data_IF_562793032589
#
_entry.id   IF_562793032589
#
_cell.length_a   1.000
_cell.length_b   1.000
_cell.length_c   1.000
_cell.angle_alpha   90.00
_cell.angle_beta   90.00
_cell.angle_gamma   90.00
#
_symmetry.space_group_name_H-M   'P 1'
#
loop_
_entity.id
_entity.type
_entity.pdbx_description
1 polymer ?
#
# COMPACT_ATOMS: atom_id res chain seq x y z
N UNK A 1 15.25 -1.45 -3.96
CA UNK A 1 15.27 -0.53 -4.50
C UNK A 1 13.85 -0.10 -4.94
N UNK A 2 13.60 0.95 -4.92
CA UNK A 2 11.99 1.38 -5.17
C UNK A 2 11.48 1.34 -6.53
N UNK A 3 12.33 1.64 -7.21
CA UNK A 3 12.46 1.33 -8.78
C UNK A 3 13.50 0.10 -9.67
N UNK A 4 12.40 -0.70 -10.38
CA UNK A 4 13.72 -1.23 -11.83
C UNK A 4 14.83 -0.89 -12.16
N UNK A 5 15.57 -1.46 -12.72
CA UNK A 5 16.43 -0.87 -14.06
C UNK A 5 16.35 -0.35 -14.82
N UNK A 6 14.86 0.12 -15.61
CA UNK A 6 13.91 0.92 -16.60
C UNK A 6 13.53 1.51 -15.76
N UNK A 7 13.76 2.46 -14.50
CA UNK A 7 13.38 3.43 -13.86
C UNK A 7 11.87 3.29 -13.45
N UNK A 8 11.17 1.93 -13.69
CA UNK A 8 9.85 1.76 -13.64
C UNK A 8 9.57 1.40 -11.81
N UNK A 9 8.39 1.82 -11.24
CA UNK A 9 8.31 1.65 -10.01
C UNK A 9 7.92 0.44 -9.77
N UNK A 10 8.57 -0.43 -9.05
CA UNK A 10 8.45 -1.78 -8.72
C UNK A 10 7.51 -2.28 -7.74
N UNK A 11 6.38 -1.57 -7.48
CA UNK A 11 5.70 -1.90 -6.39
C UNK A 11 4.35 -3.06 -6.98
N UNK A 12 4.00 -2.59 -7.92
CA UNK A 12 3.32 -4.05 -8.41
C UNK A 12 4.07 -5.79 -8.62
N UNK A 13 5.13 -5.84 -8.61
CA UNK A 13 5.87 -6.95 -8.25
C UNK A 13 5.67 -7.38 -7.56
N UNK A 14 6.18 -6.36 -6.33
CA UNK A 14 7.13 -6.54 -4.87
C UNK A 14 5.39 -6.51 -3.87
N UNK A 15 3.86 -5.73 -4.60
CA UNK A 15 2.76 -6.56 -4.12
C UNK A 15 1.83 -8.11 -4.54
N UNK A 16 2.69 -8.47 -5.71
CA UNK A 16 2.30 -9.88 -5.85
C UNK A 16 3.07 -10.81 -5.63
N UNK A 17 4.28 -10.31 -4.87
CA UNK A 17 4.92 -11.20 -4.05
C UNK A 17 4.68 -11.59 -2.54
N UNK A 18 4.32 -10.38 -2.18
CA UNK A 18 3.68 -10.09 -0.86
C UNK A 18 3.20 -11.49 -0.28
N UNK A 19 4.14 -12.20 0.97
CA UNK A 19 3.06 -13.03 1.81
C UNK A 19 1.44 -12.27 2.11
N UNK A 20 1.19 -11.45 2.65
CA UNK A 20 0.27 -11.07 2.67
C UNK A 20 -0.88 -11.10 1.36
N UNK A 21 -0.32 -10.18 0.72
CA UNK A 21 -1.17 -10.79 -0.75
C UNK A 21 -1.56 -11.85 -1.06
N UNK A 22 -0.59 -12.78 -1.37
CA UNK A 22 -0.85 -14.24 -1.81
C UNK A 22 -1.60 -14.69 -0.93
N UNK A 23 -1.48 -14.67 0.20
CA UNK A 23 -2.54 -15.34 1.60
C UNK A 23 -3.95 -14.68 1.29
N UNK A 24 -4.32 -13.76 1.21
CA UNK A 24 -5.46 -13.33 1.11
C UNK A 24 -6.27 -13.45 -0.14
N UNK A 25 -5.41 -13.92 -1.58
CA UNK A 25 -5.83 -13.65 -2.83
C UNK A 25 -6.05 -15.43 -2.69
N UNK A 26 -5.86 -16.06 -2.42
CA UNK A 26 -5.83 -17.38 -2.41
C UNK A 26 -7.52 -17.89 -3.05
N UNK A 27 -8.37 -17.61 -2.56
CA UNK A 27 -9.49 -18.40 -3.40
C UNK A 27 -10.24 -17.04 -3.61
N UNK A 28 -9.66 -15.86 -4.02
CA UNK A 28 -10.22 -15.03 -5.44
C UNK A 28 -11.24 -14.25 -4.61
N UNK A 29 -11.51 -13.99 -3.38
CA UNK A 29 -12.41 -13.53 -2.14
C UNK A 29 -11.83 -12.86 -1.07
N UNK A 30 -12.04 -11.47 -1.12
CA UNK A 30 -11.40 -10.95 0.19
C UNK A 30 -12.60 -10.49 1.32
N UNK A 31 -12.29 -11.20 2.73
CA UNK A 31 -13.69 -10.61 3.73
C UNK A 31 -12.89 -10.06 4.94
N UNK A 32 -14.20 -9.80 5.46
CA UNK A 32 -14.09 -8.57 6.35
C UNK A 32 -12.95 -8.94 7.56
N UNK A 33 -12.59 -10.07 7.85
CA UNK A 33 -11.64 -10.64 8.66
C UNK A 33 -10.29 -10.10 7.90
N UNK A 34 -9.99 -10.79 6.80
CA UNK A 34 -8.77 -10.65 6.54
C UNK A 34 -8.72 -8.91 6.41
N UNK A 35 -9.50 -8.10 5.80
CA UNK A 35 -9.56 -6.57 5.90
C UNK A 35 -8.53 -6.15 7.25
N UNK A 36 -9.73 -6.53 8.24
CA UNK A 36 -9.34 -6.07 9.29
C UNK A 36 -7.51 -6.70 10.19
N UNK A 37 -7.48 -7.88 9.87
CA UNK A 37 -5.92 -8.75 10.29
C UNK A 37 -4.72 -7.55 9.50
N UNK A 38 -5.11 -6.84 7.82
CA UNK A 38 -4.10 -6.83 7.04
C UNK A 38 -4.38 -4.86 8.24
N UNK A 39 -5.42 -4.34 8.12
CA UNK A 39 -5.13 -3.30 9.23
C UNK A 39 -4.49 -3.20 10.27
N UNK A 40 -4.82 -4.55 11.19
CA UNK A 40 -4.28 -4.27 12.31
C UNK A 40 -2.43 -4.48 12.07
N UNK A 41 -2.17 -5.07 11.11
CA UNK A 41 -0.72 -4.98 11.11
C UNK A 41 -0.24 -3.95 10.48
N UNK A 42 -0.41 -3.50 9.58
CA UNK A 42 -0.37 -2.03 9.13
C UNK A 42 -0.23 -1.07 10.16
N UNK A 43 -1.18 -1.07 11.14
CA UNK A 43 -0.89 -0.27 12.67
C UNK A 43 0.01 -0.49 12.99
N UNK A 44 0.69 -1.33 13.36
CA UNK A 44 1.56 -2.29 14.37
C UNK A 44 2.61 -2.04 13.66
N UNK A 45 3.19 -1.87 12.49
CA UNK A 45 3.85 -1.67 11.30
C UNK A 45 4.49 0.14 11.76
N UNK A 46 3.05 0.90 11.67
CA UNK A 46 3.36 2.46 12.04
C UNK A 46 3.62 2.71 13.10
N UNK A 47 2.95 1.75 14.32
CA UNK A 47 3.70 1.95 15.52
C UNK A 47 5.12 1.70 16.11
N UNK A 48 5.63 0.73 15.62
CA UNK A 48 6.71 0.19 15.41
C UNK A 48 7.65 1.07 14.23
N UNK A 49 7.74 1.98 14.00
CA UNK A 49 8.24 2.91 12.63
C UNK A 49 8.26 4.23 13.92
N UNK A 50 7.02 4.56 14.41
CA UNK A 50 6.89 5.84 15.79
C UNK A 50 8.46 5.87 16.49
N UNK A 51 8.69 4.28 16.97
CA UNK A 51 9.59 4.14 17.87
C UNK A 51 10.81 3.98 17.46
N UNK A 52 11.21 3.39 16.46
CA UNK A 52 12.60 3.25 15.90
C UNK A 52 13.24 4.31 14.52
N UNK A 53 12.16 5.36 14.52
CA UNK A 53 12.33 6.80 13.75
C UNK A 53 12.82 7.82 14.08
N UNK A 54 13.66 8.35 13.31
CA UNK A 54 13.59 9.83 13.81
C UNK A 54 12.52 10.94 13.55
N UNK A 55 12.35 12.05 13.72
CA UNK A 55 11.67 12.72 13.46
C UNK A 55 11.81 13.23 12.07
N UNK A 56 12.60 13.39 11.15
CA UNK A 56 12.54 13.69 10.20
C UNK A 56 12.40 12.23 8.89
N UNK A 57 12.80 11.29 9.26
CA UNK A 57 12.19 9.90 8.50
C UNK A 57 11.20 9.71 8.96
N UNK A 58 10.12 9.81 9.92
CA UNK A 58 8.50 9.87 10.00
C UNK A 58 8.31 11.00 9.53
N UNK A 59 8.51 12.37 9.07
CA UNK A 59 7.70 13.22 8.31
C UNK A 59 8.10 12.65 6.72
N UNK A 60 8.94 12.52 6.66
CA UNK A 60 9.38 11.51 4.92
C UNK A 60 8.45 9.96 4.63
N UNK A 61 8.06 9.14 6.03
CA UNK A 61 6.93 8.41 5.83
C UNK A 61 5.77 9.00 5.93
N UNK A 62 5.15 10.14 6.08
CA UNK A 62 4.16 10.70 6.25
C UNK A 62 3.42 11.48 5.27
N UNK A 63 4.39 12.13 4.75
CA UNK A 63 4.88 12.17 3.40
C UNK A 63 4.05 11.76 2.32
N UNK A 64 5.07 10.66 1.77
CA UNK A 64 5.06 9.55 1.39
C UNK A 64 3.57 8.77 1.30
N UNK A 65 3.40 8.46 2.65
CA UNK A 65 1.90 7.92 2.89
C UNK A 65 0.60 8.74 2.21
N UNK A 66 0.56 10.38 2.56
CA UNK A 66 -0.59 10.98 2.01
C UNK A 66 -0.26 10.77 0.44
N UNK A 67 0.78 10.86 -0.09
CA UNK A 67 0.83 11.81 -1.72
C UNK A 67 0.27 9.83 -2.09
N UNK A 68 0.54 8.70 -1.72
CA UNK A 68 0.25 7.85 -2.14
C UNK A 68 -1.01 7.51 -1.95
N UNK A 69 -1.86 7.66 -1.11
CA UNK A 69 -3.02 7.89 -0.59
C UNK A 69 -4.29 8.91 -2.00
N UNK A 70 -3.20 9.82 -2.18
CA UNK A 70 -3.98 11.44 -3.16
C UNK A 70 -4.11 9.98 -4.04
N UNK A 71 -2.29 9.02 -4.72
CA UNK A 71 -2.54 8.67 -6.33
C UNK A 71 -3.85 7.86 -6.24
N UNK A 72 -3.81 7.08 -5.12
CA UNK A 72 -4.96 6.07 -5.26
C UNK A 72 -6.18 6.72 -5.56
N UNK A 73 -6.53 7.84 -4.54
CA UNK A 73 -8.26 8.31 -4.53
C UNK A 73 -7.80 8.82 -5.72
N UNK A 74 -7.18 9.74 -6.48
CA UNK A 74 -7.55 10.45 -7.55
C UNK A 74 -7.36 9.23 -9.24
N UNK A 75 -6.81 8.20 -8.89
CA UNK A 75 -6.72 7.11 -10.12
C UNK A 75 -8.46 6.35 -9.79
N UNK A 76 -8.80 6.31 -8.50
CA UNK A 76 -10.03 5.52 -8.43
C UNK A 76 -11.66 6.30 -9.34
N UNK A 77 -11.40 7.60 -8.89
CA UNK A 77 -12.07 8.70 -9.61
C UNK A 77 -12.22 8.45 -10.72
N UNK A 78 -10.84 8.24 -11.44
CA UNK A 78 -10.53 8.59 -12.76
C UNK A 78 -11.00 7.56 -13.50
N UNK A 79 -10.64 5.99 -12.63
CA UNK A 79 -11.19 4.46 -13.28
C UNK A 79 -13.04 4.79 -13.41
N UNK A 80 -13.53 5.09 -12.14
CA UNK A 80 -15.17 5.49 -12.09
C UNK A 80 -15.55 6.45 -12.74
N UNK A 81 -15.06 7.43 -13.46
CA UNK A 81 -15.51 8.35 -14.39
C UNK A 81 -15.20 7.97 -15.61
N UNK A 82 -14.46 6.92 -16.06
CA UNK A 82 -14.15 6.08 -17.53
C UNK A 82 -14.55 4.67 -17.32
N UNK A 83 -15.65 4.07 -16.54
CA UNK A 83 -16.13 3.00 -16.32
C UNK A 83 -16.76 2.82 -17.56
N UNK A 84 -17.86 3.48 -18.15
CA UNK A 84 -18.65 3.23 -19.51
C UNK A 84 -18.15 4.13 -20.59
N UNK A 85 -16.96 4.26 -20.54
CA UNK A 85 -16.50 4.56 -22.24
C UNK A 85 -15.92 3.70 -22.86
#
# INVERSE_FOLDING_TARGET
>A
MFFNEKGILNIDEMVANNDSFKRIMEDNTVDENEIKEQSDKVVAMLHQMEKEFSEEQLLKVKELLVETSVLYAIYNYYSIQHLNQ
#
